data_IF_033282723857
#
_entry.id   IF_033282723857
#
_cell.length_a   1.000
_cell.length_b   1.000
_cell.length_c   1.000
_cell.angle_alpha   90.00
_cell.angle_beta   90.00
_cell.angle_gamma   90.00
#
_symmetry.space_group_name_H-M   'P 1'
#
loop_
_entity.id
_entity.type
_entity.pdbx_description
1 polymer ?
#
# COMPACT_ATOMS: atom_id res chain seq x y z
N UNK A 1 16.21 -11.62 -10.70
CA UNK A 1 15.01 -10.80 -11.22
C UNK A 1 15.70 -9.30 -10.99
N UNK A 2 15.75 -8.83 -11.79
CA UNK A 2 16.02 -7.05 -11.37
C UNK A 2 15.46 -6.30 -10.21
N UNK A 3 16.97 -5.59 -9.33
CA UNK A 3 16.52 -5.03 -8.56
C UNK A 3 16.23 -3.88 -8.95
N UNK A 4 15.41 -2.97 -7.94
CA UNK A 4 15.12 -1.38 -8.59
C UNK A 4 16.09 -0.49 -7.55
N UNK A 5 16.33 0.44 -7.73
CA UNK A 5 17.24 1.32 -7.84
C UNK A 5 16.49 2.78 -7.21
N UNK A 6 16.60 3.42 -6.26
CA UNK A 6 16.56 4.58 -6.16
C UNK A 6 14.92 4.44 -5.03
N UNK A 7 14.29 5.68 -5.13
CA UNK A 7 12.99 5.91 -4.87
C UNK A 7 12.38 5.82 -5.38
N UNK A 8 11.32 4.54 -4.74
CA UNK A 8 10.31 3.46 -5.36
C UNK A 8 8.83 4.11 -5.18
N UNK A 9 7.83 4.46 -5.70
CA UNK A 9 6.30 4.62 -5.39
C UNK A 9 5.43 3.69 -5.78
N UNK A 10 4.96 2.60 -4.65
CA UNK A 10 4.17 1.85 -5.05
C UNK A 10 2.58 2.24 -4.79
N UNK A 11 2.30 1.45 -5.90
CA UNK A 11 0.81 1.48 -6.04
C UNK A 11 0.37 0.25 -5.63
N UNK A 12 -0.45 -0.40 -4.74
CA UNK A 12 -1.47 -1.56 -4.22
C UNK A 12 -2.93 -1.82 -4.62
N UNK A 13 -3.08 -2.66 -5.63
CA UNK A 13 -4.39 -3.26 -5.87
C UNK A 13 -4.67 -3.91 -4.85
N UNK A 14 -6.39 -3.68 -4.56
CA UNK A 14 -7.16 -5.11 -3.22
C UNK A 14 -8.01 -5.41 -3.95
N UNK A 15 -9.04 -5.91 -3.37
CA UNK A 15 -10.53 -6.58 -3.33
C UNK A 15 -11.13 -7.26 -2.28
N UNK A 16 -10.48 -7.01 -1.12
CA UNK A 16 -10.98 -7.35 0.30
C UNK A 16 -10.54 -6.87 1.85
N UNK A 17 -10.04 -7.74 2.42
CA UNK A 17 -9.72 -7.53 3.80
C UNK A 17 -8.20 -6.98 3.91
N UNK A 18 -7.40 -7.26 2.74
CA UNK A 18 -6.21 -6.45 2.57
C UNK A 18 -4.96 -6.51 4.32
N UNK A 19 -5.03 -7.94 4.60
CA UNK A 19 -4.01 -8.05 4.86
C UNK A 19 -2.52 -8.02 4.64
N UNK A 20 -2.68 -8.44 3.48
CA UNK A 20 -0.86 -8.40 2.57
C UNK A 20 -0.77 -6.50 2.78
N UNK A 21 -2.01 -5.68 2.55
CA UNK A 21 -1.31 -4.10 2.26
C UNK A 21 -1.09 -3.96 3.66
N UNK A 22 -1.80 -4.36 4.95
CA UNK A 22 -1.66 -4.03 6.60
C UNK A 22 0.02 -4.40 6.51
N UNK A 23 0.39 -5.67 6.33
CA UNK A 23 2.01 -5.81 6.57
C UNK A 23 2.98 -5.16 5.45
N UNK A 24 2.33 -5.04 4.48
CA UNK A 24 3.30 -3.85 3.92
C UNK A 24 3.54 -2.12 4.11
N UNK A 25 2.30 -1.93 4.72
CA UNK A 25 2.11 -0.71 5.30
C UNK A 25 3.45 -0.67 6.58
N UNK A 26 3.42 -1.77 7.11
CA UNK A 26 4.02 -1.55 8.49
C UNK A 26 6.06 -1.69 8.37
N UNK A 27 5.93 -2.67 6.72
CA UNK A 27 7.39 -3.14 6.73
C UNK A 27 7.58 -1.25 5.72
N UNK A 28 7.03 -0.52 5.03
CA UNK A 28 7.34 0.17 4.34
C UNK A 28 8.19 1.47 5.64
N UNK A 29 7.19 1.41 6.53
CA UNK A 29 8.09 2.18 7.45
C UNK A 29 9.10 2.29 8.58
N UNK A 30 9.69 0.94 8.29
CA UNK A 30 11.04 0.63 8.43
C UNK A 30 12.26 1.52 7.67
N UNK A 31 13.23 2.07 8.83
CA UNK A 31 14.59 3.07 8.32
C UNK A 31 15.14 2.34 6.92
N UNK A 32 15.07 1.25 6.59
CA UNK A 32 15.96 0.31 5.67
C UNK A 32 15.02 -0.02 4.50
N UNK A 33 14.30 0.96 3.99
CA UNK A 33 13.12 0.97 2.54
C UNK A 33 13.53 1.90 1.92
N UNK A 34 13.13 1.75 0.70
CA UNK A 34 13.62 2.89 -0.07
C UNK A 34 12.31 2.64 -1.14
N UNK A 35 11.41 2.89 -0.84
CA UNK A 35 10.00 2.49 -1.15
C UNK A 35 8.72 3.06 -0.05
N UNK A 36 8.28 3.67 -0.38
CA UNK A 36 6.46 4.08 -0.15
C UNK A 36 5.43 3.59 -0.71
N UNK A 37 4.49 3.40 -0.22
CA UNK A 37 3.13 2.93 -0.62
C UNK A 37 2.17 4.89 -0.93
N UNK A 38 2.09 5.18 -2.00
CA UNK A 38 1.78 6.02 -2.48
C UNK A 38 -0.11 6.34 -2.63
N UNK A 39 -0.62 4.95 -3.39
CA UNK A 39 -1.70 4.83 -3.74
C UNK A 39 -2.10 3.20 -3.68
N UNK A 40 -3.87 2.96 -2.86
CA UNK A 40 -3.84 1.45 -2.90
C UNK A 40 -5.59 2.10 -3.88
N UNK A 41 -5.50 1.23 -4.98
CA UNK A 41 -6.47 1.02 -5.68
C UNK A 41 -7.36 0.12 -4.83
N UNK A 42 -8.92 0.23 -5.17
CA UNK A 42 -9.66 -0.84 -4.93
C UNK A 42 -11.00 -1.39 -5.56
N UNK A 43 -11.22 -2.75 -6.46
CA UNK A 43 -12.50 -2.39 -6.98
C UNK A 43 -13.60 -2.82 -6.44
N UNK A 44 -13.55 -2.73 -5.11
CA UNK A 44 -15.04 -2.52 -4.10
C UNK A 44 -14.85 -1.86 -3.04
N UNK A 45 -16.11 -0.74 -2.95
CA UNK A 45 -16.32 0.38 -2.42
C UNK A 45 -15.77 0.19 -0.99
N UNK A 46 -16.80 -1.23 -0.53
CA UNK A 46 -16.56 -1.84 1.11
C UNK A 46 -14.87 -2.34 1.10
N UNK A 47 -14.22 -2.65 0.45
CA UNK A 47 -13.16 -3.38 0.60
C UNK A 47 -12.69 -2.70 2.07
N UNK A 48 -12.54 -3.50 3.19
CA UNK A 48 -11.85 -3.41 4.54
C UNK A 48 -10.59 -3.08 4.66
N UNK A 49 -9.74 -3.57 3.70
CA UNK A 49 -8.27 -3.08 3.69
C UNK A 49 -8.32 -1.40 3.94
N UNK A 50 -9.18 -0.61 2.67
CA UNK A 50 -9.22 0.57 2.80
C UNK A 50 -9.08 1.25 4.08
N UNK A 51 -9.72 0.64 4.91
CA UNK A 51 -9.40 1.57 6.35
C UNK A 51 -7.52 1.06 6.55
N UNK A 52 -6.83 0.41 6.27
CA UNK A 52 -5.87 0.57 6.57
C UNK A 52 -5.00 1.88 5.67
N UNK A 53 -5.50 2.07 4.24
CA UNK A 53 -4.65 2.97 3.86
C UNK A 53 -5.31 4.42 4.47
N UNK A 54 -6.93 4.64 4.90
CA UNK A 54 -7.20 5.46 5.32
C UNK A 54 -6.70 6.21 6.40
N UNK A 55 -6.43 5.21 7.52
CA UNK A 55 -5.64 5.37 9.06
C UNK A 55 -3.74 5.86 8.61
N UNK A 56 -3.14 5.42 7.32
CA UNK A 56 -1.99 5.96 7.05
C UNK A 56 -1.54 7.24 6.08
N UNK A 57 -2.99 7.93 5.73
CA UNK A 57 -3.01 9.05 4.99
C UNK A 57 -2.83 8.75 3.54
N UNK A 58 -2.38 7.43 3.08
CA UNK A 58 -2.33 7.18 1.51
C UNK A 58 -3.28 7.24 0.72
N UNK A 59 -2.99 7.60 -0.75
CA UNK A 59 -4.36 8.13 -1.45
C UNK A 59 -5.12 6.68 -1.85
N UNK A 60 -6.13 6.61 -2.12
CA UNK A 60 -7.30 5.77 -2.11
C UNK A 60 -7.96 6.71 -3.32
N UNK A 61 -7.94 4.82 -4.66
CA UNK A 61 -9.44 5.30 -5.58
C UNK A 61 -10.16 4.06 -5.99
N UNK A 62 -11.07 4.30 -6.03
CA UNK A 62 -11.84 3.27 -6.39
C UNK A 62 -12.14 2.95 -7.96
#
# INVERSE_FOLDING_TARGET
>A
MKKLTGNINIGVFISGRGSNLKELIKYSKKNNTNWKIKLVISNKKEAKGLIYAKKNKIKITQ
#
